data_IF_838526444430
#
_entry.id   IF_838526444430
#
_cell.length_a   1.000
_cell.length_b   1.000
_cell.length_c   1.000
_cell.angle_alpha   90.00
_cell.angle_beta   90.00
_cell.angle_gamma   90.00
#
_symmetry.space_group_name_H-M   'P 1'
#
loop_
_entity.id
_entity.type
_entity.pdbx_description
1 polymer ?
#
# COMPACT_ATOMS: atom_id res chain seq x y z
N UNK A 1 8.21 21.17 28.37
CA UNK A 1 8.04 19.73 29.36
C UNK A 1 7.56 18.67 28.36
N UNK A 2 7.34 18.26 27.19
CA UNK A 2 6.89 17.52 26.49
C UNK A 2 8.43 16.70 26.09
N UNK A 3 9.32 17.72 25.64
CA UNK A 3 10.69 16.68 24.88
C UNK A 3 11.40 16.02 25.97
N UNK A 4 12.02 16.28 27.49
CA UNK A 4 12.10 15.57 27.99
C UNK A 4 11.77 14.40 28.05
N UNK A 5 10.47 14.21 28.25
CA UNK A 5 9.61 12.54 28.30
C UNK A 5 10.27 11.96 27.10
N UNK A 6 10.32 12.98 26.19
CA UNK A 6 10.29 11.99 24.66
C UNK A 6 12.25 11.39 24.59
N UNK A 7 12.59 12.38 25.37
CA UNK A 7 14.12 11.48 25.35
C UNK A 7 14.20 10.68 26.00
N UNK A 8 13.71 10.58 27.67
CA UNK A 8 13.82 9.50 28.37
C UNK A 8 12.75 7.99 27.86
N UNK A 9 11.88 8.40 26.99
CA UNK A 9 11.36 7.33 26.46
C UNK A 9 12.27 6.82 25.51
N UNK A 10 13.12 7.56 24.37
CA UNK A 10 13.78 6.96 23.23
C UNK A 10 14.73 6.34 24.38
N UNK A 11 15.59 7.21 25.49
CA UNK A 11 16.39 6.72 25.69
C UNK A 11 16.54 4.87 26.58
N UNK A 12 15.01 4.47 27.08
CA UNK A 12 14.68 3.41 27.61
C UNK A 12 14.78 2.23 26.75
N UNK A 13 14.49 2.93 25.43
CA UNK A 13 14.66 1.74 24.04
C UNK A 13 16.12 1.23 23.79
N UNK A 14 17.37 2.20 24.11
CA UNK A 14 18.64 1.44 23.33
C UNK A 14 19.06 0.58 24.49
N UNK A 15 18.63 0.30 25.53
CA UNK A 15 19.11 -0.51 27.00
C UNK A 15 18.44 -1.61 26.75
N UNK A 16 17.16 -1.75 26.26
CA UNK A 16 16.46 -3.23 25.86
C UNK A 16 17.12 -3.91 24.77
N UNK A 17 17.14 -2.88 23.56
CA UNK A 17 17.74 -3.29 22.32
C UNK A 17 19.39 -4.16 22.64
N UNK A 18 20.40 -3.61 23.58
CA UNK A 18 21.80 -4.77 23.83
C UNK A 18 21.53 -5.75 24.84
N UNK A 19 20.66 -6.53 25.25
CA UNK A 19 20.04 -7.58 25.73
C UNK A 19 19.59 -8.88 25.36
N UNK A 20 18.90 -8.79 23.79
CA UNK A 20 18.52 -9.36 23.09
C UNK A 20 19.74 -10.23 22.09
N UNK A 21 20.20 -11.64 22.72
CA UNK A 21 21.06 -12.69 21.94
C UNK A 21 20.09 -14.13 21.58
N UNK A 22 19.26 -14.17 20.30
CA UNK A 22 19.48 -15.83 19.26
C UNK A 22 18.27 -16.15 19.77
N UNK A 23 18.29 -16.35 21.39
CA UNK A 23 16.89 -17.95 21.39
C UNK A 23 15.47 -17.21 22.00
N UNK A 24 15.57 -15.56 21.90
CA UNK A 24 14.29 -14.63 22.19
C UNK A 24 13.20 -14.99 21.07
N UNK A 25 14.22 -14.51 20.14
CA UNK A 25 13.51 -14.15 18.45
C UNK A 25 12.97 -15.50 18.21
N UNK A 26 13.30 -16.66 18.01
CA UNK A 26 12.82 -17.77 17.47
C UNK A 26 10.92 -18.14 18.46
N UNK A 27 11.35 -18.10 19.57
CA UNK A 27 10.30 -17.80 20.30
C UNK A 27 9.40 -16.52 20.06
N UNK A 28 9.56 -15.68 20.05
CA UNK A 28 8.75 -14.34 19.40
C UNK A 28 8.21 -14.42 18.21
N UNK A 29 8.73 -15.26 17.41
CA UNK A 29 8.32 -15.06 15.54
C UNK A 29 7.67 -16.77 15.95
N UNK A 30 7.46 -17.40 16.36
CA UNK A 30 6.22 -18.26 16.77
C UNK A 30 5.57 -17.89 17.51
N UNK A 31 5.13 -16.75 18.42
CA UNK A 31 4.32 -16.32 19.13
C UNK A 31 3.47 -15.49 17.72
N UNK A 32 4.74 -14.12 17.11
CA UNK A 32 3.17 -13.41 16.84
C UNK A 32 2.56 -14.25 15.74
N UNK A 33 3.50 -15.39 14.67
CA UNK A 33 2.69 -16.16 13.78
C UNK A 33 1.27 -16.68 14.68
N UNK A 34 1.65 -16.94 15.71
CA UNK A 34 -0.11 -17.46 16.02
C UNK A 34 -0.71 -16.47 16.46
N UNK A 35 -0.73 -14.94 17.11
CA UNK A 35 -1.33 -14.00 17.81
C UNK A 35 -2.01 -13.43 16.40
N UNK A 36 -0.98 -13.10 15.37
CA UNK A 36 -1.47 -12.05 14.05
C UNK A 36 -1.57 -12.97 13.12
N UNK A 37 -1.60 -14.24 12.85
CA UNK A 37 -1.74 -15.12 11.60
C UNK A 37 -0.68 -15.01 10.30
N UNK A 38 0.45 -14.39 11.09
CA UNK A 38 1.59 -13.93 10.08
C UNK A 38 2.41 -14.68 9.80
N UNK A 39 2.82 -15.05 8.35
CA UNK A 39 4.08 -16.06 8.21
C UNK A 39 5.31 -15.94 8.52
N UNK A 40 6.49 -16.63 8.87
CA UNK A 40 7.29 -16.73 9.42
C UNK A 40 8.29 -15.15 9.27
N UNK A 41 8.01 -15.01 7.89
CA UNK A 41 8.80 -14.41 7.07
C UNK A 41 8.42 -12.94 7.70
N UNK A 42 6.96 -12.62 7.86
CA UNK A 42 6.30 -11.44 7.96
C UNK A 42 6.10 -11.41 9.21
N UNK A 43 6.14 -12.53 10.37
CA UNK A 43 6.52 -12.40 11.91
C UNK A 43 8.00 -11.93 11.96
N UNK A 44 9.01 -12.39 11.18
CA UNK A 44 10.21 -11.65 12.18
C UNK A 44 10.42 -9.81 11.19
N UNK A 45 9.64 -9.60 10.06
CA UNK A 45 9.70 -8.36 9.55
C UNK A 45 8.63 -7.56 10.17
N UNK A 46 7.95 -8.17 11.07
CA UNK A 46 7.33 -7.40 12.14
C UNK A 46 7.75 -7.14 13.21
N UNK A 47 8.35 -7.73 13.98
CA UNK A 47 9.41 -7.56 15.19
C UNK A 47 10.38 -7.02 14.76
N UNK A 48 11.10 -6.78 14.03
CA UNK A 48 12.54 -5.87 13.39
C UNK A 48 12.01 -4.59 13.17
N UNK A 49 11.00 -4.24 12.49
CA UNK A 49 10.40 -3.36 12.60
C UNK A 49 10.17 -2.68 13.73
N UNK A 50 8.79 -3.12 14.71
CA UNK A 50 8.35 -2.86 15.39
C UNK A 50 9.35 -2.41 16.60
N UNK A 51 10.68 -3.48 17.09
CA UNK A 51 11.67 -2.98 17.68
C UNK A 51 12.44 -2.01 17.58
N UNK A 52 13.07 -1.89 16.18
CA UNK A 52 13.85 -0.80 15.35
C UNK A 52 13.07 0.48 15.38
N UNK A 53 11.84 0.32 15.67
CA UNK A 53 10.75 1.72 15.99
C UNK A 53 10.92 2.50 17.51
N UNK A 54 12.09 3.29 17.18
CA UNK A 54 12.32 4.29 18.26
C UNK A 54 11.12 4.91 18.95
N UNK A 55 9.98 4.87 18.40
CA UNK A 55 8.85 5.80 18.58
C UNK A 55 7.56 4.76 19.03
N UNK A 56 7.54 3.17 18.83
CA UNK A 56 6.68 2.38 19.08
C UNK A 56 5.73 2.28 20.20
N UNK A 57 4.73 2.19 20.52
CA UNK A 57 3.64 2.69 21.81
C UNK A 57 3.92 1.29 22.80
N UNK A 58 4.73 2.09 23.98
CA UNK A 58 4.43 0.99 25.08
C UNK A 58 3.70 1.47 25.99
N UNK A 59 3.33 0.42 26.73
CA UNK A 59 1.99 0.17 27.77
C UNK A 59 3.31 0.11 28.96
N UNK A 60 2.50 1.36 30.15
CA UNK A 60 2.47 1.80 31.56
C UNK A 60 3.15 0.08 32.10
N UNK A 61 4.16 0.23 33.29
CA UNK A 61 4.16 -1.30 33.98
C UNK A 61 3.25 -1.74 34.97
N UNK A 62 2.27 -0.35 35.51
CA UNK A 62 0.76 -0.21 35.89
C UNK A 62 0.09 -0.94 35.03
N UNK A 63 -0.30 -0.33 34.27
CA UNK A 63 -1.10 -1.04 32.77
C UNK A 63 -1.31 -2.64 32.32
N UNK A 64 0.07 -2.80 32.51
CA UNK A 64 0.96 -4.07 31.90
C UNK A 64 0.24 -4.70 33.22
N UNK A 65 0.62 -4.71 34.40
CA UNK A 65 0.45 -5.55 35.57
C UNK A 65 -1.20 -5.74 36.02
N UNK A 66 -2.32 -4.97 35.48
CA UNK A 66 -3.33 -5.25 35.40
C UNK A 66 -3.68 -6.02 34.38
N UNK A 67 -3.44 -6.32 33.33
CA UNK A 67 -3.79 -6.92 31.88
C UNK A 67 -2.65 -8.37 31.79
N UNK A 68 -1.98 -8.18 32.50
CA UNK A 68 -0.64 -9.52 32.59
C UNK A 68 -1.11 -10.66 32.57
N UNK A 69 -2.20 -11.29 33.48
CA UNK A 69 -2.92 -12.43 33.56
C UNK A 69 -3.50 -12.61 32.99
N UNK A 70 -4.84 -11.85 32.18
CA UNK A 70 -5.52 -12.19 31.08
C UNK A 70 -4.94 -12.53 29.98
N UNK A 71 -3.90 -11.04 28.92
CA UNK A 71 -3.15 -11.07 27.86
C UNK A 71 -2.17 -12.41 28.08
N UNK A 72 -1.34 -12.71 28.98
CA UNK A 72 -0.61 -13.88 29.14
C UNK A 72 -1.52 -15.28 28.99
N UNK A 73 -2.27 -15.47 29.42
CA UNK A 73 -3.48 -16.71 29.19
C UNK A 73 -3.89 -16.87 27.85
N UNK A 74 -4.03 -15.13 27.35
CA UNK A 74 -4.19 -15.56 26.01
C UNK A 74 -3.04 -15.65 24.67
N UNK A 75 -2.02 -16.13 25.40
CA UNK A 75 -0.60 -16.18 24.63
C UNK A 75 0.46 -15.05 24.17
N UNK A 76 -0.26 -13.33 24.14
CA UNK A 76 0.46 -12.34 24.69
C UNK A 76 2.03 -12.78 25.47
N UNK A 77 2.63 -12.22 24.76
CA UNK A 77 3.81 -11.43 26.14
C UNK A 77 3.45 -10.02 26.43
N UNK A 78 4.29 -9.03 26.68
CA UNK A 78 4.45 -7.46 26.59
C UNK A 78 4.30 -6.92 25.53
N UNK A 79 5.53 -7.63 25.02
CA UNK A 79 5.39 -6.74 23.14
C UNK A 79 4.61 -7.10 22.30
N UNK A 80 4.32 -8.56 22.34
CA UNK A 80 3.03 -8.67 21.42
C UNK A 80 1.86 -7.67 21.75
N UNK A 81 1.38 -7.91 22.96
CA UNK A 81 0.17 -6.93 23.32
C UNK A 81 0.30 -5.56 23.20
N UNK A 82 1.54 -4.97 23.60
CA UNK A 82 1.98 -3.32 23.09
C UNK A 82 2.00 -3.55 21.42
N UNK A 83 2.56 -4.14 20.50
CA UNK A 83 2.38 -4.06 19.37
C UNK A 83 1.12 -4.31 18.82
N UNK A 84 -0.03 -5.28 19.38
CA UNK A 84 -1.28 -5.18 19.35
C UNK A 84 -2.37 -3.94 19.38
N UNK A 85 -2.21 -3.28 20.40
CA UNK A 85 -2.34 -2.09 20.74
C UNK A 85 -1.95 -0.91 19.61
N UNK A 86 -1.29 -0.93 19.16
CA UNK A 86 -0.44 -0.10 18.03
C UNK A 86 -1.41 -0.17 16.73
N UNK A 87 -1.60 -1.44 16.52
CA UNK A 87 -2.12 -2.32 15.48
C UNK A 87 -3.63 -1.79 15.59
N UNK A 88 -4.13 -2.03 16.66
CA UNK A 88 -5.46 -1.52 16.84
C UNK A 88 -5.62 -0.15 16.79
N UNK A 89 -5.08 0.98 17.25
CA UNK A 89 -5.30 2.29 16.78
C UNK A 89 -5.14 2.80 15.54
N UNK A 90 -4.04 1.46 14.81
CA UNK A 90 -3.60 2.15 13.38
C UNK A 90 -5.01 1.70 12.52
N UNK A 91 -5.40 0.47 13.10
CA UNK A 91 -7.15 -0.07 12.08
C UNK A 91 -7.97 0.62 12.67
N UNK A 92 -8.12 1.51 13.88
CA UNK A 92 -8.97 2.24 13.99
C UNK A 92 -9.02 3.70 13.15
N UNK A 93 -7.27 4.51 12.93
CA UNK A 93 -7.34 5.39 12.22
C UNK A 93 -7.71 4.76 10.70
N UNK A 94 -7.41 3.68 10.22
CA UNK A 94 -7.91 3.31 8.97
C UNK A 94 -8.90 3.08 8.56
N UNK A 95 -10.21 2.31 10.21
CA UNK A 95 -11.45 2.45 9.51
C UNK A 95 -12.42 3.63 9.23
N UNK A 96 -11.79 5.04 10.59
CA UNK A 96 -12.37 6.04 10.33
C UNK A 96 -11.78 6.41 8.63
N UNK A 97 -10.73 6.38 8.32
CA UNK A 97 -10.24 6.87 6.67
C UNK A 97 -11.23 6.28 5.88
N UNK A 98 -11.27 4.49 5.88
CA UNK A 98 -11.72 4.45 4.94
C UNK A 98 -13.92 3.88 4.72
N UNK A 99 -14.08 4.71 5.67
CA UNK A 99 -15.27 4.98 6.07
C UNK A 99 -15.65 6.10 4.62
N UNK A 100 -15.64 6.49 4.14
CA UNK A 100 -15.85 7.63 3.16
C UNK A 100 -15.29 6.80 1.91
N UNK A 101 -14.98 5.94 1.48
CA UNK A 101 -14.43 5.44 0.06
C UNK A 101 -15.79 4.62 -0.45
N UNK A 102 -16.15 5.11 -1.30
CA UNK A 102 -17.49 4.92 -2.28
C UNK A 102 -16.72 3.73 -3.37
N UNK A 103 -15.45 3.75 -3.38
CA UNK A 103 -14.68 2.58 -4.43
C UNK A 103 -14.66 1.14 -3.87
N UNK A 104 -15.77 0.25 -5.22
CA UNK A 104 -15.40 -1.10 -5.35
C UNK A 104 -14.31 -1.77 -4.63
N UNK A 105 -14.68 -2.36 -3.83
CA UNK A 105 -13.65 -3.28 -3.67
C UNK A 105 -13.59 -4.54 -3.94
N UNK A 106 -12.54 -5.51 -4.71
CA UNK A 106 -12.60 -6.29 -5.38
C UNK A 106 -11.81 -7.38 -4.62
N UNK A 107 -11.35 -8.54 -4.53
CA UNK A 107 -10.94 -9.90 -3.98
C UNK A 107 -10.87 -10.90 -4.61
N UNK A 108 -9.83 -11.65 -4.32
CA UNK A 108 -9.42 -12.95 -4.75
C UNK A 108 -10.05 -13.72 -3.62
N UNK A 109 -10.87 -15.19 -4.37
CA UNK A 109 -10.96 -16.03 -3.26
C UNK A 109 -10.21 -17.19 -3.33
N UNK A 110 -9.42 -17.73 -2.44
CA UNK A 110 -8.77 -19.22 -2.57
C UNK A 110 -10.03 -20.32 -2.38
N UNK A 111 -9.81 -21.48 -3.92
CA UNK A 111 -10.26 -22.53 -3.91
C UNK A 111 -9.97 -23.77 -3.04
N UNK A 112 -10.87 -23.83 -2.50
CA UNK A 112 -10.86 -24.64 -0.86
C UNK A 112 -12.02 -25.41 -0.77
N UNK A 113 -11.60 -25.98 0.29
CA UNK A 113 -13.12 -26.66 1.06
C UNK A 113 -14.52 -26.69 0.33
N UNK A 114 -15.03 -26.17 1.20
CA UNK A 114 -16.90 -25.86 0.61
C UNK A 114 -16.58 -25.08 -0.61
N UNK A 115 -16.00 -24.64 -1.38
CA UNK A 115 -15.41 -23.34 -2.01
C UNK A 115 -14.48 -24.18 -2.91
N UNK A 116 -14.35 -25.41 -3.34
CA UNK A 116 -13.63 -25.82 -4.31
C UNK A 116 -13.83 -25.17 -5.70
N UNK A 117 -14.26 -24.70 -6.64
CA UNK A 117 -14.78 -24.50 -7.59
C UNK A 117 -15.30 -23.08 -7.86
N UNK A 118 -15.09 -22.48 -9.26
CA UNK A 118 -15.98 -21.53 -9.17
C UNK A 118 -17.41 -21.45 -9.80
N UNK A 119 -18.03 -22.55 -9.78
CA UNK A 119 -19.49 -22.74 -10.03
C UNK A 119 -20.00 -22.87 -8.23
N UNK A 120 -18.86 -23.60 -7.25
CA UNK A 120 -19.99 -23.58 -6.49
C UNK A 120 -19.75 -21.92 -5.29
N UNK A 121 -18.63 -20.90 -6.01
CA UNK A 121 -18.73 -19.30 -5.95
C UNK A 121 -19.80 -18.76 -6.62
N UNK A 122 -20.37 -19.08 -8.30
CA UNK A 122 -21.35 -18.95 -8.40
C UNK A 122 -22.62 -18.83 -8.67
N UNK A 123 -22.59 -20.55 -7.24
CA UNK A 123 -24.14 -20.89 -6.40
C UNK A 123 -23.86 -19.59 -5.60
N UNK A 124 -23.10 -19.55 -4.34
CA UNK A 124 -23.21 -19.02 -3.46
C UNK A 124 -23.53 -17.57 -3.76
N UNK A 125 -22.92 -16.53 -4.56
CA UNK A 125 -23.53 -14.97 -4.92
C UNK A 125 -24.63 -14.98 -5.93
N UNK A 126 -24.99 -16.08 -6.74
CA UNK A 126 -25.77 -16.16 -8.05
C UNK A 126 -25.68 -15.30 -9.08
N UNK A 127 -24.42 -15.45 -9.34
CA UNK A 127 -23.61 -14.76 -10.59
C UNK A 127 -24.28 -14.97 -11.94
N UNK A 128 -24.76 -14.89 -13.33
CA UNK A 128 -24.60 -15.15 -14.24
C UNK A 128 -24.28 -15.98 -14.71
N UNK A 129 -22.84 -15.86 -14.77
CA UNK A 129 -21.40 -16.80 -15.40
C UNK A 129 -20.92 -16.99 -14.14
N UNK A 130 -20.08 -18.48 -14.19
CA UNK A 130 -18.91 -18.81 -13.49
C UNK A 130 -17.90 -17.86 -13.44
N UNK A 131 -17.19 -17.24 -12.59
CA UNK A 131 -16.25 -16.33 -12.49
C UNK A 131 -14.69 -16.94 -13.00
N UNK A 132 -14.34 -16.25 -13.66
CA UNK A 132 -12.47 -16.80 -14.13
C UNK A 132 -12.01 -16.95 -13.36
N UNK A 133 -11.22 -18.00 -13.73
CA UNK A 133 -10.06 -19.02 -12.85
C UNK A 133 -8.81 -18.43 -12.98
N UNK A 134 -7.97 -17.97 -11.87
CA UNK A 134 -6.86 -17.76 -11.84
C UNK A 134 -5.98 -18.76 -10.82
N UNK A 135 -4.52 -18.96 -11.75
CA UNK A 135 -3.72 -20.28 -11.52
C UNK A 135 -2.57 -19.34 -10.54
N UNK A 136 -1.99 -19.45 -8.91
CA UNK A 136 -1.40 -19.08 -8.81
C UNK A 136 -0.57 -20.31 -8.20
N UNK A 137 0.86 -20.06 -7.89
CA UNK A 137 1.59 -21.00 -8.06
C UNK A 137 2.87 -20.27 -6.29
N UNK A 138 2.51 -20.85 -5.87
CA UNK A 138 3.79 -20.23 -4.34
C UNK A 138 5.24 -21.01 -4.44
N UNK A 139 5.44 -20.56 -3.43
CA UNK A 139 6.78 -19.94 -3.41
C UNK A 139 8.02 -21.75 -3.03
N UNK A 140 7.11 -22.71 -2.92
CA UNK A 140 6.71 -23.96 -2.93
C UNK A 140 6.36 -24.89 -3.59
N UNK A 141 6.57 -24.05 -4.75
CA UNK A 141 6.05 -25.10 -6.14
C UNK A 141 4.56 -25.33 -6.12
N UNK A 142 3.71 -25.39 -4.87
CA UNK A 142 2.12 -25.60 -4.66
C UNK A 142 1.37 -24.78 -5.91
N UNK A 143 0.16 -25.91 -6.35
CA UNK A 143 -0.86 -24.99 -6.83
C UNK A 143 -2.10 -24.31 -6.61
N UNK A 144 -2.29 -22.89 -6.32
CA UNK A 144 -3.20 -22.41 -5.69
C UNK A 144 -4.03 -21.98 -6.67
N UNK A 145 -5.58 -22.07 -6.58
CA UNK A 145 -6.56 -21.99 -7.53
C UNK A 145 -7.73 -20.26 -6.81
N UNK A 146 -7.88 -19.33 -7.33
CA UNK A 146 -8.32 -18.36 -7.21
C UNK A 146 -8.99 -17.75 -8.46
N UNK A 147 -10.29 -16.98 -7.44
CA UNK A 147 -11.58 -16.61 -8.48
C UNK A 147 -11.70 -15.27 -8.15
N UNK A 148 -11.79 -13.83 -9.05
CA UNK A 148 -11.99 -12.73 -8.44
C UNK A 148 -13.88 -12.32 -8.22
N UNK A 149 -13.78 -11.95 -7.24
CA UNK A 149 -15.08 -10.68 -6.76
C UNK A 149 -15.34 -9.66 -6.11
N UNK A 150 -16.17 -9.12 -6.46
CA UNK A 150 -16.49 -7.89 -5.80
C UNK A 150 -16.78 -7.91 -4.27
N UNK A 151 -17.61 -6.74 -3.73
CA UNK A 151 -17.17 -6.81 -2.00
C UNK A 151 -18.61 -6.88 -1.49
N UNK A 152 -19.63 -7.15 -3.09
CA UNK A 152 -21.15 -7.72 -3.30
C UNK A 152 -20.91 -9.27 -2.53
N UNK A 153 -20.78 -10.24 -3.85
CA UNK A 153 -20.02 -11.11 -3.47
C UNK A 153 -19.18 -11.66 -2.87
N UNK A 154 -18.45 -11.26 -2.17
CA UNK A 154 -17.38 -11.71 -0.89
C UNK A 154 -18.31 -11.42 0.42
N UNK A 155 -19.44 -10.42 0.66
CA UNK A 155 -20.54 -10.72 1.30
C UNK A 155 -21.69 -12.19 0.88
N UNK A 156 -22.06 -12.00 0.07
CA UNK A 156 -22.54 -13.34 -0.52
C UNK A 156 -22.32 -14.84 0.06
N UNK A 157 -20.98 -14.70 -0.67
CA UNK A 157 -20.43 -16.02 0.08
C UNK A 157 -20.14 -16.45 1.59
N UNK A 158 -19.80 -15.12 2.52
CA UNK A 158 -19.98 -15.32 4.01
C UNK A 158 -21.22 -15.83 4.29
N UNK A 159 -22.35 -14.77 3.94
CA UNK A 159 -23.78 -15.43 3.83
C UNK A 159 -24.48 -16.67 4.23
N UNK A 160 -23.42 -17.18 2.65
CA UNK A 160 -23.83 -18.53 2.39
C UNK A 160 -23.12 -19.50 3.26
N UNK A 161 -22.10 -19.48 4.00
CA UNK A 161 -21.21 -20.10 4.68
C UNK A 161 -21.45 -19.85 6.29
N UNK A 162 -22.42 -18.74 6.33
CA UNK A 162 -23.15 -19.26 7.68
C UNK A 162 -23.22 -20.45 8.19
N UNK A 163 -22.89 -20.94 9.66
CA UNK A 163 -23.19 -21.88 9.92
C UNK A 163 -22.46 -22.93 10.13
N UNK A 164 -21.28 -22.83 9.14
CA UNK A 164 -20.08 -24.10 8.44
C UNK A 164 -18.78 -23.88 9.49
N UNK A 165 -18.50 -24.58 9.59
CA UNK A 165 -17.09 -24.29 10.09
C UNK A 165 -15.48 -24.49 9.16
N UNK A 166 -16.39 -23.81 8.00
CA UNK A 166 -15.37 -23.69 7.15
C UNK A 166 -15.10 -22.13 6.97
N UNK A 167 -13.99 -21.58 7.42
CA UNK A 167 -13.56 -20.63 6.80
C UNK A 167 -12.66 -20.01 5.47
N UNK A 168 -13.69 -19.32 4.74
CA UNK A 168 -12.55 -19.00 3.86
C UNK A 168 -11.82 -17.99 3.43
N UNK A 169 -10.90 -17.84 2.57
CA UNK A 169 -9.85 -17.30 2.70
C UNK A 169 -9.83 -16.06 1.26
N UNK A 170 -9.98 -14.97 1.70
CA UNK A 170 -10.09 -13.82 0.73
C UNK A 170 -8.92 -13.27 1.13
N UNK A 171 -7.73 -12.80 -0.34
CA UNK A 171 -7.39 -11.56 -0.34
C UNK A 171 -7.38 -10.39 -1.24
N UNK A 172 -7.44 -8.97 -0.32
CA UNK A 172 -8.03 -8.04 -1.28
C UNK A 172 -6.95 -7.19 -2.13
N UNK A 173 -7.60 -7.39 -3.03
CA UNK A 173 -6.76 -6.41 -4.24
C UNK A 173 -6.65 -5.31 -3.96
N UNK A 174 -5.84 -4.07 -3.68
CA UNK A 174 -5.23 -3.52 -3.10
C UNK A 174 -4.90 -2.70 -4.58
N UNK A 175 -4.88 -2.02 -5.52
CA UNK A 175 -4.13 -2.07 -6.74
C UNK A 175 -4.44 -0.11 -6.99
N UNK A 176 -3.30 0.68 -7.03
CA UNK A 176 -3.29 2.08 -7.29
C UNK A 176 -3.95 2.25 -9.06
N UNK A 177 -5.17 3.33 -8.35
CA UNK A 177 -5.99 3.73 -10.25
C UNK A 177 -5.07 4.42 -11.25
N UNK A 178 -5.36 3.53 -11.92
CA UNK A 178 -4.67 4.49 -13.30
C UNK A 178 -5.67 4.88 -14.38
N UNK A 179 -6.50 5.63 -14.44
CA UNK A 179 -7.40 6.12 -15.33
C UNK A 179 -7.59 7.77 -16.04
N UNK A 180 -6.21 7.20 -16.85
CA UNK A 180 -5.87 8.55 -17.67
C UNK A 180 -6.97 8.81 -18.80
N UNK A 181 -7.58 10.28 -18.78
CA UNK A 181 -8.21 10.40 -19.86
C UNK A 181 -7.56 10.33 -21.33
N UNK A 182 -7.99 10.00 -22.17
CA UNK A 182 -8.14 9.99 -23.47
C UNK A 182 -8.47 11.15 -24.82
N UNK A 183 -9.45 12.15 -23.97
CA UNK A 183 -9.77 13.43 -23.99
C UNK A 183 -9.65 14.75 -23.64
N UNK A 184 -8.64 14.28 -22.68
CA UNK A 184 -7.65 15.48 -21.18
C UNK A 184 -6.81 14.65 -21.31
N UNK A 185 -6.11 15.91 -20.02
CA UNK A 185 -5.26 15.64 -19.18
C UNK A 185 -5.46 15.29 -18.17
N UNK A 186 -6.79 15.02 -18.27
CA UNK A 186 -6.90 14.43 -16.73
C UNK A 186 -6.53 12.77 -16.32
N UNK A 187 -6.35 12.48 -15.66
CA UNK A 187 -5.87 13.31 -14.08
C UNK A 187 -4.43 13.44 -14.49
N UNK A 188 -4.05 14.90 -13.92
CA UNK A 188 -2.74 15.68 -13.90
C UNK A 188 -2.52 16.46 -12.50
N UNK A 189 -1.18 16.06 -12.03
CA UNK A 189 -1.18 16.92 -11.22
C UNK A 189 -1.24 18.06 -10.91
N UNK A 190 -2.05 18.80 -9.98
CA UNK A 190 -1.79 20.34 -9.54
C UNK A 190 -2.26 20.91 -10.53
N UNK A 191 -3.32 20.13 -11.25
CA UNK A 191 -4.65 20.81 -11.68
C UNK A 191 -5.77 20.53 -11.74
N UNK A 192 -6.70 20.71 -11.59
CA UNK A 192 -8.07 20.25 -11.48
C UNK A 192 -8.84 20.45 -12.77
N UNK A 193 -8.40 19.56 -13.54
CA UNK A 193 -8.90 19.10 -15.20
C UNK A 193 -10.30 18.63 -15.07
N UNK A 194 -11.16 18.70 -13.97
CA UNK A 194 -12.38 18.49 -14.35
C UNK A 194 -13.40 19.68 -14.75
N UNK A 195 -12.59 20.85 -13.86
CA UNK A 195 -13.13 22.42 -13.84
C UNK A 195 -13.60 22.72 -15.43
N UNK A 196 -14.64 23.46 -15.97
CA UNK A 196 -15.09 23.43 -17.34
C UNK A 196 -13.69 23.99 -18.38
N UNK A 197 -13.27 25.18 -17.35
CA UNK A 197 -12.08 26.14 -18.80
C UNK A 197 -10.61 24.82 -18.70
N UNK A 198 -10.61 23.84 -18.37
CA UNK A 198 -9.91 23.15 -18.55
C UNK A 198 -10.28 21.84 -19.55
N UNK A 199 -11.64 21.85 -19.97
CA UNK A 199 -11.80 21.01 -20.61
C UNK A 199 -12.01 21.58 -21.98
N UNK A 200 -11.13 20.81 -23.33
CA UNK A 200 -11.40 21.01 -24.35
C UNK A 200 -12.04 21.58 -25.13
N UNK A 201 -11.93 22.86 -26.08
CA UNK A 201 -12.45 23.43 -26.90
C UNK A 201 -12.27 22.77 -28.12
N UNK A 202 -13.44 21.87 -28.81
CA UNK A 202 -13.69 20.70 -30.10
C UNK A 202 -12.96 21.22 -30.90
N UNK A 203 -12.55 22.43 -30.92
CA UNK A 203 -12.33 23.16 -32.58
C UNK A 203 -11.37 23.05 -33.47
N UNK A 204 -10.10 21.88 -32.47
CA UNK A 204 -9.03 21.56 -32.86
C UNK A 204 -8.90 20.03 -33.90
N UNK A 205 -7.45 20.56 -34.03
CA UNK A 205 -7.61 18.20 -34.65
C UNK A 205 -6.75 17.30 -33.19
N UNK A 206 -7.46 16.34 -33.19
CA UNK A 206 -7.35 15.41 -32.30
C UNK A 206 -6.26 15.74 -30.92
N UNK A 207 -5.99 16.55 -30.03
CA UNK A 207 -4.55 16.26 -29.23
C UNK A 207 -4.77 15.01 -28.67
N UNK A 208 -3.53 13.95 -29.17
CA UNK A 208 -3.13 12.91 -28.67
C UNK A 208 -2.43 12.98 -27.34
N UNK A 209 -3.01 12.87 -25.94
CA UNK A 209 -2.32 13.29 -24.46
C UNK A 209 -1.55 12.16 -24.14
N UNK A 210 0.11 12.65 -24.51
CA UNK A 210 0.51 11.64 -23.54
C UNK A 210 1.44 11.60 -21.99
N UNK A 211 1.66 10.97 -21.41
CA UNK A 211 1.52 9.60 -21.27
C UNK A 211 -0.23 8.83 -21.59
N UNK A 212 -0.82 7.69 -22.77
CA UNK A 212 -1.62 7.19 -22.71
C UNK A 212 -1.61 6.16 -21.67
N UNK A 213 -3.36 5.91 -21.67
CA UNK A 213 -3.67 4.99 -20.90
C UNK A 213 -2.42 3.49 -20.85
N UNK A 214 -2.37 3.09 -22.53
CA UNK A 214 -1.41 1.92 -22.40
C UNK A 214 0.14 2.08 -22.94
N UNK A 215 0.72 3.15 -22.80
CA UNK A 215 1.85 3.63 -23.64
C UNK A 215 3.17 3.46 -22.82
N UNK A 216 3.95 2.22 -23.86
CA UNK A 216 5.00 2.06 -23.28
C UNK A 216 5.99 1.90 -24.11
N UNK A 217 7.51 2.33 -23.98
CA UNK A 217 7.80 2.74 -22.49
C UNK A 217 7.31 3.86 -22.26
N UNK A 218 6.81 4.51 -20.74
CA UNK A 218 6.80 5.47 -20.13
C UNK A 218 7.64 5.79 -19.20
N UNK A 219 8.00 7.21 -18.97
CA UNK A 219 8.78 7.50 -17.56
C UNK A 219 7.60 8.26 -16.21
N UNK A 220 8.10 7.06 -15.49
CA UNK A 220 7.48 7.42 -14.28
C UNK A 220 8.56 8.64 -13.49
N UNK A 221 7.89 9.27 -12.46
CA UNK A 221 8.49 10.10 -11.64
C UNK A 221 8.64 9.22 -10.28
N UNK A 222 9.26 8.88 -9.41
CA UNK A 222 9.01 8.17 -8.16
C UNK A 222 10.12 8.66 -7.00
N UNK A 223 9.03 8.78 -5.95
CA UNK A 223 9.33 9.35 -4.57
C UNK A 223 9.27 8.25 -3.66
N UNK A 224 9.88 8.54 -2.44
CA UNK A 224 9.59 7.87 -1.47
C UNK A 224 10.49 6.34 -1.15
N UNK A 225 9.55 5.35 -1.05
CA UNK A 225 10.55 4.06 -1.22
C UNK A 225 11.37 3.17 -2.79
N UNK A 226 9.93 3.80 -3.41
CA UNK A 226 10.20 3.87 -4.97
C UNK A 226 11.38 4.23 -5.80
N UNK A 227 12.03 5.45 -4.87
CA UNK A 227 13.42 5.95 -5.00
C UNK A 227 14.76 4.93 -4.66
N UNK A 228 14.56 4.01 -4.48
CA UNK A 228 15.51 3.19 -4.09
C UNK A 228 15.70 2.07 -4.59
N UNK A 229 16.67 2.17 -5.19
CA UNK A 229 16.91 0.73 -6.60
C UNK A 229 16.58 -0.83 -6.03
N UNK A 230 17.04 -1.15 -4.66
CA UNK A 230 17.04 -2.01 -4.06
C UNK A 230 15.68 -2.69 -3.66
N UNK A 231 14.78 -1.51 -3.79
CA UNK A 231 13.06 -1.66 -3.13
C UNK A 231 12.66 -2.11 -5.18
N UNK A 232 12.95 -1.30 -5.81
CA UNK A 232 12.36 -1.35 -7.23
C UNK A 232 12.95 -3.01 -8.08
N UNK A 233 14.10 -3.21 -7.53
CA UNK A 233 15.03 -4.22 -8.38
C UNK A 233 14.19 -5.71 -7.83
N UNK A 234 13.84 -5.47 -6.57
CA UNK A 234 12.74 -6.56 -5.94
C UNK A 234 11.65 -6.84 -6.48
N UNK A 235 10.92 -5.78 -6.27
CA UNK A 235 9.58 -5.54 -6.83
C UNK A 235 9.15 -6.03 -7.96
N UNK A 236 10.58 -5.29 -9.31
CA UNK A 236 9.80 -5.65 -10.33
C UNK A 236 10.69 -6.76 -10.77
N UNK A 237 11.27 -7.68 -9.70
CA UNK A 237 12.55 -8.48 -10.15
C UNK A 237 13.10 -8.58 -11.44
N UNK A 238 13.77 -7.69 -11.01
CA UNK A 238 14.53 -7.29 -12.50
C UNK A 238 16.20 -7.71 -12.33
N UNK A 239 16.73 -8.51 -13.39
CA UNK A 239 17.96 -8.89 -13.45
C UNK A 239 19.30 -7.58 -13.17
N UNK A 240 19.09 -6.75 -13.64
CA UNK A 240 19.88 -5.95 -13.62
C UNK A 240 19.50 -4.61 -12.74
N UNK A 241 20.48 -3.59 -12.08
CA UNK A 241 19.96 -2.35 -11.43
C UNK A 241 19.46 -1.48 -12.36
N UNK A 242 18.32 -0.67 -11.64
CA UNK A 242 17.43 -0.23 -12.43
C UNK A 242 18.02 1.19 -12.71
N UNK A 243 17.85 1.73 -13.92
CA UNK A 243 18.08 3.17 -14.26
C UNK A 243 17.62 4.27 -13.43
N UNK A 244 17.87 4.53 -12.46
CA UNK A 244 17.18 5.79 -11.68
C UNK A 244 17.64 7.35 -12.11
N UNK A 245 17.64 7.62 -12.53
CA UNK A 245 17.53 9.38 -13.29
C UNK A 245 17.07 10.89 -11.92
N UNK A 246 18.18 11.17 -11.62
CA UNK A 246 17.26 12.22 -10.43
C UNK A 246 16.73 13.08 -11.46
N UNK A 247 15.77 13.53 -11.09
CA UNK A 247 14.49 14.54 -11.27
C UNK A 247 13.57 15.28 -10.41
N UNK A 248 13.35 16.46 -10.86
CA UNK A 248 11.85 16.78 -10.13
C UNK A 248 10.42 16.96 -10.60
N UNK A 249 9.46 17.29 -9.76
CA UNK A 249 8.36 17.68 -10.26
C UNK A 249 7.93 18.92 -9.61
N UNK A 250 6.52 19.61 -10.55
CA UNK A 250 6.00 20.86 -10.22
C UNK A 250 4.32 20.39 -9.53
N UNK A 251 4.01 21.28 -8.74
CA UNK A 251 2.77 21.47 -9.20
C UNK A 251 1.60 20.13 -7.82
N UNK A 252 2.61 19.49 -6.79
CA UNK A 252 2.29 18.61 -5.79
C UNK A 252 3.64 18.84 -4.86
N UNK A 253 3.02 18.70 -3.28
CA UNK A 253 3.87 19.19 -2.46
C UNK A 253 3.72 17.66 -1.52
N UNK A 254 5.58 16.82 -1.18
CA UNK A 254 4.98 15.88 -0.10
C UNK A 254 4.64 16.25 1.39
N UNK A 255 4.07 15.44 1.52
CA UNK A 255 3.50 15.12 3.11
C UNK A 255 4.29 14.31 4.01
N UNK A 256 3.65 13.69 5.15
CA UNK A 256 4.29 12.36 5.81
C UNK A 256 2.37 12.28 6.39
N UNK A 257 2.27 10.99 5.96
CA UNK A 257 1.23 10.53 6.07
C UNK A 257 1.28 9.24 7.42
N UNK A 258 0.67 9.13 8.38
CA UNK A 258 1.09 8.05 9.50
C UNK A 258 2.35 7.80 10.46
N UNK A 259 2.66 9.50 10.04
CA UNK A 259 3.88 9.69 10.63
C UNK A 259 5.20 8.43 10.35
N UNK A 260 4.97 8.22 8.89
CA UNK A 260 6.11 7.67 8.20
C UNK A 260 6.20 7.38 6.51
N UNK A 261 5.09 7.78 5.98
CA UNK A 261 4.90 7.82 4.57
C UNK A 261 4.78 8.71 3.79
N UNK A 262 5.67 8.96 2.87
CA UNK A 262 5.57 10.51 2.04
C UNK A 262 4.91 10.31 1.17
N UNK A 263 3.46 11.47 1.14
CA UNK A 263 2.21 11.43 0.36
C UNK A 263 2.51 12.49 -0.38
N UNK A 264 1.90 12.35 -1.82
CA UNK A 264 2.45 13.34 -3.02
C UNK A 264 0.93 14.01 -3.03
N UNK A 265 0.62 15.28 -2.07
CA UNK A 265 -0.67 15.61 -2.68
C UNK A 265 -0.92 17.08 -3.60
N UNK A 266 -1.56 17.20 -4.58
CA UNK A 266 -1.93 18.35 -5.08
C UNK A 266 -1.80 20.01 -4.50
N UNK A 267 -0.40 20.86 -5.13
CA UNK A 267 -0.48 22.30 -4.73
C UNK A 267 -0.68 22.83 -5.54
N UNK A 268 -1.91 23.50 -6.19
CA UNK A 268 -1.72 24.07 -7.47
C UNK A 268 -1.30 25.67 -6.73
N UNK A 269 -1.38 25.89 -5.85
CA UNK A 269 -0.78 27.69 -5.22
C UNK A 269 0.87 27.18 -5.09
N UNK A 270 1.31 26.30 -5.00
CA UNK A 270 2.65 26.90 -4.34
C UNK A 270 3.89 26.80 -5.50
N UNK A 271 4.18 28.30 -6.26
CA UNK A 271 4.79 28.44 -7.22
C UNK A 271 6.21 27.97 -7.48
N UNK A 272 6.59 27.41 -5.31
CA UNK A 272 8.36 27.40 -4.98
C UNK A 272 8.20 25.59 -4.81
N UNK A 273 7.00 24.82 -4.46
CA UNK A 273 6.82 23.52 -4.51
C UNK A 273 7.31 22.23 -5.58
N UNK A 274 8.72 22.72 -5.64
CA UNK A 274 9.54 21.19 -6.39
C UNK A 274 9.85 20.01 -5.39
N UNK A 275 8.97 18.86 -6.04
CA UNK A 275 9.23 17.83 -5.45
C UNK A 275 10.55 17.16 -6.24
N UNK A 276 12.11 16.68 -5.01
CA UNK A 276 12.73 15.87 -5.66
C UNK A 276 13.02 14.43 -5.55
N UNK A 277 13.57 13.68 -6.82
CA UNK A 277 12.91 12.25 -6.73
C UNK A 277 13.34 11.97 -8.07
N UNK A 278 13.38 10.78 -8.37
CA UNK A 278 13.74 10.03 -9.74
C UNK A 278 12.73 10.13 -10.53
N UNK A 279 13.36 9.33 -11.60
CA UNK A 279 12.54 9.21 -13.23
C UNK A 279 13.07 7.72 -13.62
N UNK A 280 12.19 7.36 -13.37
CA UNK A 280 12.19 5.43 -14.04
C UNK A 280 11.59 5.22 -15.35
N UNK A 281 12.39 4.88 -16.27
CA UNK A 281 11.51 4.54 -17.35
C UNK A 281 10.88 3.13 -17.57
N UNK A 282 9.50 2.80 -17.36
CA UNK A 282 8.89 1.45 -17.40
C UNK A 282 9.03 1.26 -18.74
N UNK A 283 8.93 -0.17 -19.51
CA UNK A 283 9.07 -0.85 -20.36
C UNK A 283 7.97 -1.15 -20.54
N UNK A 284 7.48 -1.79 -19.57
CA UNK A 284 5.83 -3.03 -19.86
C UNK A 284 5.12 -2.68 -19.16
N UNK A 285 4.06 -3.18 -19.59
CA UNK A 285 2.80 -3.33 -18.65
C UNK A 285 2.85 -4.20 -17.04
N UNK A 286 3.70 -5.36 -16.97
CA UNK A 286 3.91 -5.85 -15.89
C UNK A 286 5.02 -5.74 -15.16
N UNK A 287 5.63 -4.51 -15.50
CA UNK A 287 6.39 -3.57 -14.80
C UNK A 287 5.50 -2.75 -13.56
N UNK A 288 4.70 -1.77 -14.83
CA UNK A 288 3.94 -0.80 -14.28
C UNK A 288 2.73 -1.74 -13.22
N UNK A 289 2.23 -2.81 -13.52
CA UNK A 289 1.36 -3.57 -12.58
C UNK A 289 1.90 -4.03 -11.18
N UNK A 290 3.35 -3.90 -11.29
CA UNK A 290 4.57 -4.13 -9.84
C UNK A 290 3.93 -3.11 -8.79
N UNK A 291 4.55 -1.62 -9.50
CA UNK A 291 4.15 -0.42 -9.18
C UNK A 291 2.73 -0.08 -8.55
N UNK A 292 2.06 -0.41 -9.70
CA UNK A 292 0.40 -0.27 -9.24
C UNK A 292 0.17 -0.92 -7.93
N UNK A 293 0.20 -2.12 -7.81
CA UNK A 293 0.33 -2.80 -6.75
C UNK A 293 1.22 -2.66 -5.26
N UNK A 294 2.10 -2.40 -5.33
CA UNK A 294 2.87 -2.09 -4.36
C UNK A 294 2.36 -0.58 -3.60
N UNK A 295 1.82 0.38 -4.36
CA UNK A 295 1.10 1.55 -3.88
C UNK A 295 -0.34 1.40 -3.40
N UNK A 296 -0.56 0.51 -4.02
CA UNK A 296 -2.12 0.32 -3.09
C UNK A 296 -3.24 1.16 -3.57
N UNK A 297 -4.39 1.06 -3.53
CA UNK A 297 -5.73 2.16 -3.57
C UNK A 297 -5.50 3.18 -2.87
N UNK A 298 -4.34 2.90 -2.05
CA UNK A 298 -4.21 4.48 -1.09
C UNK A 298 -3.40 5.59 -2.45
N UNK A 299 -2.91 5.39 -3.59
CA UNK A 299 -2.63 6.02 -4.75
C UNK A 299 -2.87 5.75 -6.06
N UNK A 300 -3.33 6.74 -6.30
CA UNK A 300 -3.93 6.53 -8.08
C UNK A 300 -2.74 7.53 -8.98
N UNK A 301 -2.47 6.99 -10.12
CA UNK A 301 -1.64 7.69 -11.54
C UNK A 301 -2.19 8.97 -11.70
N UNK A 302 -1.34 9.93 -11.77
CA UNK A 302 -1.93 10.28 -12.64
C UNK A 302 -0.58 11.26 -13.59
N UNK A 303 -0.66 12.46 -14.30
CA UNK A 303 0.12 13.09 -15.63
C UNK A 303 1.23 13.60 -14.33
N UNK A 304 2.04 13.76 -14.98
CA UNK A 304 3.26 15.35 -14.47
C UNK A 304 4.05 15.57 -15.57
N UNK A 305 4.52 16.63 -14.96
CA UNK A 305 5.78 16.99 -15.62
C UNK A 305 7.38 16.45 -15.30
N UNK A 306 7.50 16.26 -15.57
CA UNK A 306 8.78 15.70 -15.16
C UNK A 306 10.62 16.43 -15.67
N UNK A 307 11.03 16.95 -14.67
CA UNK A 307 12.38 18.07 -14.92
C UNK A 307 13.72 17.18 -14.61
N UNK A 308 14.04 16.67 -15.78
CA UNK A 308 15.35 15.51 -14.84
C UNK A 308 16.37 16.70 -14.86
N UNK A 309 17.56 16.18 -13.41
CA UNK A 309 17.92 16.80 -12.87
C UNK A 309 19.59 16.61 -13.34
N UNK A 310 19.55 16.70 -14.97
CA UNK A 310 21.11 16.34 -16.08
C UNK A 310 21.12 17.98 -16.09
N UNK A 311 22.37 17.76 -16.79
CA UNK A 311 22.94 19.34 -17.90
C UNK A 311 22.17 20.22 -18.89
N UNK A 312 20.85 19.13 -19.32
CA UNK A 312 20.13 19.65 -20.21
C UNK A 312 18.84 20.03 -19.88
N UNK A 313 18.22 19.65 -18.62
CA UNK A 313 17.34 20.06 -17.62
C UNK A 313 15.60 19.64 -18.76
N UNK A 314 16.33 18.78 -19.53
CA UNK A 314 14.78 18.02 -19.79
C UNK A 314 13.91 18.06 -19.49
N UNK A 315 13.01 18.58 -19.98
CA UNK A 315 11.08 18.60 -19.49
C UNK A 315 10.20 17.77 -20.31
N UNK A 316 9.47 16.98 -20.08
CA UNK A 316 8.65 16.24 -20.18
C UNK A 316 7.61 15.17 -19.94
N UNK A 317 6.35 14.81 -20.31
CA UNK A 317 5.31 14.45 -19.23
C UNK A 317 5.54 13.19 -19.15
N UNK A 318 5.02 12.81 -18.05
CA UNK A 318 5.31 11.42 -17.73
C UNK A 318 4.53 11.41 -16.34
N UNK A 319 4.32 10.43 -15.48
CA UNK A 319 3.23 9.74 -14.78
C UNK A 319 3.63 10.05 -13.09
N UNK A 320 3.26 9.56 -12.37
CA UNK A 320 3.64 9.75 -10.95
C UNK A 320 2.41 9.41 -10.36
N UNK A 321 2.64 8.84 -8.92
CA UNK A 321 1.74 8.26 -7.77
C UNK A 321 1.32 9.53 -7.11
N UNK A 322 -0.26 10.17 -7.13
CA UNK A 322 -0.39 10.69 -6.19
C UNK A 322 -1.36 10.24 -4.97
N UNK A 323 -1.30 10.82 -3.89
CA UNK A 323 -2.21 10.13 -2.50
C UNK A 323 -3.94 10.45 -3.06
N UNK A 324 -4.25 9.37 -3.01
CA UNK A 324 -5.40 9.45 -3.50
C UNK A 324 -6.59 10.03 -2.50
N UNK A 325 -6.32 10.22 -1.27
CA UNK A 325 -7.03 10.92 -0.30
C UNK A 325 -6.96 12.37 0.44
N UNK A 326 -7.84 12.88 0.32
CA UNK A 326 -8.04 14.67 0.73
C UNK A 326 -8.80 14.65 1.94
N UNK A 327 -7.86 13.54 3.06
CA UNK A 327 -8.35 13.75 4.33
C UNK A 327 -7.49 14.44 4.64
N UNK A 328 -7.47 15.48 5.89
CA UNK A 328 -6.94 16.55 7.19
C UNK A 328 -5.67 15.91 7.87
N UNK A 329 -5.33 14.20 7.73
CA UNK A 329 -4.24 14.05 8.56
C UNK A 329 -3.00 13.64 8.34
N UNK A 330 -2.66 15.01 6.98
CA UNK A 330 -1.05 15.07 6.34
C UNK A 330 -0.98 16.30 6.93
N UNK A 331 0.25 15.84 8.17
CA UNK A 331 1.47 16.71 8.97
C UNK A 331 2.40 17.23 7.46
#
# INVERSE_FOLDING_TARGET
>A
MEFLAELEYMATNVVDELNAESEHDIQSIARWQRLFAYTHAEAAAHIMDYRGNLSRTRVSDEHWDIVRAEKVAEGYDREAYEYSIGLRKFKRLFTTITADSQKPSTYLVKLEGSLASAAEIQRATGMTSAPTLIRGIGDAGDEANFVRVDGTAKKAILDSLAGTTFQPTFIRISKAEKALSDSSMHPILGIDSTLPQHRLDHSGPPLTYSPAQDQYPVWYFVYGSLADPDVLSRLLSLSETPDLRPASISGGVLRTWAGKYKALVDAPNSEDASVYGCAYRVVSREHEEGLLYYETERYEVVRCLIEMRNETKEIFMGLTFRFANHSQDLL
#
